data_IF_300296252778
#
_entry.id   IF_300296252778
#
_cell.length_a   1.000
_cell.length_b   1.000
_cell.length_c   1.000
_cell.angle_alpha   90.00
_cell.angle_beta   90.00
_cell.angle_gamma   90.00
#
_symmetry.space_group_name_H-M   'P 1'
#
loop_
_entity.id
_entity.type
_entity.pdbx_description
1 polymer ?
#
# COMPACT_ATOMS: atom_id res chain seq x y z
N UNK A 1 39.49 17.63 -25.66
CA UNK A 1 40.50 17.26 -27.22
C UNK A 1 39.17 17.67 -27.42
N UNK A 2 38.51 18.48 -28.53
CA UNK A 2 37.38 18.59 -29.00
C UNK A 2 37.74 17.87 -30.98
N UNK A 3 36.88 16.45 -31.11
CA UNK A 3 36.81 15.83 -32.14
C UNK A 3 35.38 16.36 -32.76
N UNK A 4 35.36 17.42 -33.35
CA UNK A 4 34.60 18.29 -34.74
C UNK A 4 34.59 16.38 -35.41
N UNK A 5 33.61 15.87 -35.58
CA UNK A 5 32.94 15.36 -36.96
C UNK A 5 32.59 16.01 -37.75
N UNK A 6 32.71 16.58 -39.21
CA UNK A 6 32.52 17.29 -40.01
C UNK A 6 31.20 16.85 -40.52
N UNK A 7 30.12 17.43 -40.48
CA UNK A 7 28.56 16.94 -41.12
C UNK A 7 28.59 17.30 -42.19
N UNK A 8 29.62 16.38 -43.24
CA UNK A 8 29.09 16.70 -44.88
C UNK A 8 29.37 14.79 -45.44
N UNK A 9 28.37 14.21 -45.78
CA UNK A 9 28.26 12.74 -46.16
C UNK A 9 28.15 11.84 -45.14
N UNK A 10 27.67 12.09 -44.39
CA UNK A 10 26.73 10.75 -43.47
C UNK A 10 25.10 10.79 -44.02
N UNK A 11 25.14 9.47 -44.73
CA UNK A 11 23.91 8.70 -45.33
C UNK A 11 22.91 8.81 -44.67
N UNK A 12 21.36 9.76 -44.90
CA UNK A 12 20.36 9.67 -44.09
C UNK A 12 19.58 8.66 -43.19
N UNK A 13 20.42 7.75 -43.65
CA UNK A 13 20.23 6.03 -43.30
C UNK A 13 21.20 6.15 -42.24
N UNK A 14 22.61 6.08 -42.39
CA UNK A 14 23.24 5.53 -41.27
C UNK A 14 23.34 5.75 -40.10
N UNK A 15 22.05 6.36 -39.57
CA UNK A 15 22.28 7.12 -37.93
C UNK A 15 21.04 6.83 -37.45
N UNK A 16 19.52 5.71 -38.17
CA UNK A 16 18.33 5.99 -37.17
C UNK A 16 18.67 5.40 -35.98
N UNK A 17 19.29 4.37 -35.68
CA UNK A 17 19.63 4.48 -34.05
C UNK A 17 19.85 5.38 -33.19
N UNK A 18 21.31 6.63 -33.65
CA UNK A 18 21.49 7.83 -33.31
C UNK A 18 20.58 8.57 -33.05
N UNK A 19 19.35 8.71 -34.00
CA UNK A 19 18.60 9.85 -33.78
C UNK A 19 17.27 9.11 -32.84
N UNK A 20 16.79 8.02 -32.67
CA UNK A 20 16.07 7.13 -31.93
C UNK A 20 16.67 7.47 -30.07
N UNK A 21 17.66 7.29 -30.60
CA UNK A 21 18.46 7.32 -29.01
C UNK A 21 18.06 9.11 -28.56
N UNK A 22 19.11 9.65 -29.41
CA UNK A 22 18.90 11.01 -29.15
C UNK A 22 17.22 11.56 -28.87
N UNK A 23 16.74 11.16 -29.50
CA UNK A 23 15.18 11.77 -29.24
C UNK A 23 15.00 11.16 -27.38
N UNK A 24 15.23 9.92 -27.37
CA UNK A 24 15.10 8.91 -26.41
C UNK A 24 15.44 9.66 -25.21
N UNK A 25 16.39 9.89 -25.27
CA UNK A 25 17.49 10.51 -24.10
C UNK A 25 17.07 11.83 -23.73
N UNK A 26 16.79 12.95 -24.52
CA UNK A 26 15.93 14.02 -24.49
C UNK A 26 14.66 14.58 -24.36
N UNK A 27 13.51 13.12 -24.67
CA UNK A 27 12.06 13.53 -24.33
C UNK A 27 11.52 14.14 -23.17
N UNK A 28 13.08 13.96 -22.06
CA UNK A 28 12.31 14.41 -20.84
C UNK A 28 11.74 13.30 -19.93
N UNK A 29 11.27 12.03 -20.20
CA UNK A 29 10.65 11.58 -19.87
C UNK A 29 10.68 10.02 -20.70
N UNK A 30 11.67 9.91 -21.11
CA UNK A 30 12.32 9.00 -21.71
C UNK A 30 11.57 7.91 -22.51
N UNK A 31 10.52 9.13 -23.56
CA UNK A 31 9.66 8.76 -24.01
C UNK A 31 10.25 8.35 -25.84
N UNK A 32 9.26 7.04 -26.34
CA UNK A 32 9.69 6.75 -27.53
C UNK A 32 9.52 7.72 -29.05
N UNK A 33 9.87 7.90 -29.80
CA UNK A 33 10.09 7.93 -31.20
C UNK A 33 8.96 7.43 -32.01
N UNK A 34 7.89 8.30 -32.47
CA UNK A 34 6.86 7.50 -33.44
C UNK A 34 7.54 7.37 -34.87
N UNK A 35 7.40 6.49 -35.75
CA UNK A 35 8.03 6.54 -37.13
C UNK A 35 7.66 7.20 -37.47
N UNK A 36 6.30 8.17 -37.96
CA UNK A 36 6.34 9.66 -38.47
C UNK A 36 7.31 10.07 -37.98
N UNK A 37 7.60 10.57 -36.80
CA UNK A 37 8.81 11.26 -36.11
C UNK A 37 9.97 11.17 -37.03
N UNK A 38 10.49 9.99 -37.05
CA UNK A 38 11.53 9.50 -38.28
C UNK A 38 11.53 9.54 -39.54
N UNK A 39 10.38 9.25 -40.19
CA UNK A 39 10.11 9.39 -41.59
C UNK A 39 10.33 10.71 -41.65
N UNK A 40 9.56 12.10 -41.07
CA UNK A 40 9.69 13.60 -41.22
C UNK A 40 11.38 14.03 -41.24
N UNK A 41 12.29 13.21 -40.02
CA UNK A 41 13.70 13.84 -39.76
C UNK A 41 14.78 12.71 -40.87
N UNK A 42 14.28 12.06 -41.48
CA UNK A 42 15.12 10.95 -42.17
C UNK A 42 15.19 11.27 -43.60
N UNK A 43 13.47 10.97 -44.01
CA UNK A 43 13.08 10.86 -44.92
C UNK A 43 12.70 9.81 -45.72
N UNK A 44 12.14 9.43 -47.65
CA UNK A 44 12.54 7.68 -47.59
C UNK A 44 11.94 6.69 -46.71
N UNK A 45 10.89 7.17 -46.35
CA UNK A 45 9.85 5.60 -45.41
C UNK A 45 9.98 4.45 -46.22
N UNK A 46 10.23 3.96 -47.66
CA UNK A 46 10.68 2.31 -47.56
C UNK A 46 11.64 2.36 -47.27
N UNK A 47 13.12 2.96 -47.79
CA UNK A 47 14.48 2.45 -47.38
C UNK A 47 14.28 2.36 -45.54
N UNK A 48 13.55 3.25 -44.67
CA UNK A 48 13.80 3.12 -43.15
C UNK A 48 12.92 1.44 -43.16
N UNK A 49 11.45 1.14 -43.89
CA UNK A 49 11.35 0.52 -43.18
C UNK A 49 11.83 -0.75 -43.49
N UNK A 50 12.98 -0.91 -44.47
CA UNK A 50 13.72 -2.07 -44.91
C UNK A 50 14.76 -1.56 -43.41
N UNK A 51 15.49 -1.35 -43.72
CA UNK A 51 16.54 -0.92 -41.85
C UNK A 51 15.57 -1.54 -41.02
N UNK A 52 14.90 -1.02 -41.09
CA UNK A 52 14.36 -1.45 -39.66
C UNK A 52 14.32 -3.20 -39.48
N UNK A 53 13.91 -3.74 -40.05
CA UNK A 53 14.40 -5.27 -40.24
C UNK A 53 15.60 -5.83 -39.58
N UNK A 54 16.54 -5.25 -40.68
CA UNK A 54 17.64 -5.39 -39.63
C UNK A 54 18.26 -4.91 -38.40
N UNK A 55 17.80 -3.49 -38.14
CA UNK A 55 17.96 -3.11 -37.29
C UNK A 55 17.55 -3.61 -35.80
N UNK A 56 16.21 -4.51 -35.68
CA UNK A 56 15.70 -5.11 -34.79
C UNK A 56 16.00 -6.31 -34.87
N UNK A 57 16.74 -7.35 -35.96
CA UNK A 57 17.23 -8.60 -35.77
C UNK A 57 18.84 -8.19 -35.11
N UNK A 58 19.56 -7.35 -35.10
CA UNK A 58 20.69 -6.74 -34.51
C UNK A 58 20.75 -6.32 -33.45
N UNK A 59 19.04 -6.36 -32.57
CA UNK A 59 19.28 -5.96 -31.02
C UNK A 59 19.63 -4.59 -31.02
N UNK A 60 19.52 -3.49 -32.09
CA UNK A 60 19.56 -1.90 -32.21
C UNK A 60 18.35 -1.49 -31.53
N UNK A 61 17.57 -1.87 -32.29
CA UNK A 61 15.80 -0.91 -31.56
C UNK A 61 14.73 -2.09 -31.80
N UNK A 62 14.04 -1.76 -30.80
CA UNK A 62 12.76 -2.58 -31.03
C UNK A 62 11.70 -1.58 -31.37
N UNK A 63 10.17 -1.77 -31.24
CA UNK A 63 9.01 -1.31 -31.76
C UNK A 63 7.94 -1.51 -30.29
N UNK A 64 7.34 -0.24 -30.26
CA UNK A 64 6.37 -0.61 -29.71
C UNK A 64 4.98 -0.19 -30.27
N UNK A 65 3.95 -1.00 -29.99
CA UNK A 65 2.97 -0.24 -30.81
C UNK A 65 1.22 -0.67 -29.66
N UNK A 66 0.33 -0.60 -29.87
CA UNK A 66 -0.90 0.08 -29.45
C UNK A 66 -1.60 -1.37 -29.43
N UNK A 67 -1.21 -2.23 -30.46
CA UNK A 67 -1.80 -3.72 -30.54
C UNK A 67 -0.95 -4.33 -29.42
N UNK A 68 -0.20 -4.29 -28.88
CA UNK A 68 0.34 -5.03 -27.71
C UNK A 68 0.10 -3.67 -26.03
N UNK A 69 -0.03 -2.44 -26.27
CA UNK A 69 0.47 -1.83 -25.13
C UNK A 69 -0.83 -0.49 -24.99
N UNK A 70 -1.59 0.04 -23.91
CA UNK A 70 -2.40 0.32 -23.93
C UNK A 70 -1.84 1.62 -24.60
N UNK A 71 -0.28 2.17 -24.13
CA UNK A 71 0.62 3.81 -24.68
C UNK A 71 1.92 3.36 -24.66
N UNK A 72 2.19 2.96 -26.55
CA UNK A 72 2.95 3.07 -26.97
C UNK A 72 4.05 3.79 -26.83
N UNK A 73 4.20 4.98 -25.91
CA UNK A 73 4.93 5.97 -26.13
C UNK A 73 5.49 6.13 -24.94
N UNK A 74 5.26 5.04 -23.68
CA UNK A 74 6.50 4.07 -22.86
C UNK A 74 6.74 2.86 -22.77
N UNK A 75 7.81 2.29 -21.92
CA UNK A 75 8.32 1.43 -22.52
C UNK A 75 7.53 0.70 -21.42
N UNK A 76 6.19 -0.06 -21.26
CA UNK A 76 5.69 -0.28 -20.13
C UNK A 76 6.05 -1.91 -19.88
N UNK A 77 6.16 -2.58 -20.59
CA UNK A 77 7.10 -3.77 -20.28
C UNK A 77 8.30 -4.13 -21.43
N UNK A 78 8.91 -4.99 -21.18
CA UNK A 78 9.99 -5.57 -21.86
C UNK A 78 9.52 -5.93 -23.41
N UNK A 79 10.04 -5.89 -24.11
CA UNK A 79 9.91 -5.50 -25.77
C UNK A 79 9.37 -7.03 -26.31
N UNK A 80 8.57 -6.72 -26.85
CA UNK A 80 7.99 -8.38 -27.86
C UNK A 80 9.24 -8.64 -28.50
N UNK A 81 8.59 -9.85 -29.07
CA UNK A 81 9.59 -11.20 -29.77
C UNK A 81 10.36 -10.55 -30.74
N UNK A 82 11.35 -10.46 -31.40
CA UNK A 82 11.73 -10.03 -32.66
C UNK A 82 10.71 -10.60 -33.93
N UNK A 83 10.12 -11.59 -33.87
CA UNK A 83 9.35 -12.47 -34.64
C UNK A 83 7.63 -11.72 -34.66
N UNK A 84 7.27 -11.15 -33.58
CA UNK A 84 5.91 -10.61 -33.21
C UNK A 84 6.24 -9.21 -33.98
N UNK A 85 7.55 -8.52 -33.79
CA UNK A 85 8.15 -6.95 -34.10
C UNK A 85 8.14 -7.16 -35.44
N UNK A 86 8.55 -8.27 -36.35
CA UNK A 86 8.72 -8.38 -37.75
C UNK A 86 7.28 -8.67 -38.46
N UNK A 87 6.71 -9.45 -37.87
CA UNK A 87 4.98 -9.39 -38.70
C UNK A 87 4.45 -8.07 -38.26
N UNK A 88 4.49 -7.14 -37.23
CA UNK A 88 4.26 -6.06 -37.30
C UNK A 88 4.30 -5.20 -38.42
N UNK A 89 5.77 -5.22 -38.70
CA UNK A 89 6.49 -4.40 -39.99
C UNK A 89 5.53 -4.86 -41.10
N UNK A 90 5.13 -6.46 -41.41
CA UNK A 90 5.05 -7.23 -42.81
C UNK A 90 3.75 -6.87 -43.09
N UNK A 91 2.70 -6.92 -41.72
CA UNK A 91 1.63 -6.52 -42.31
C UNK A 91 1.12 -4.93 -42.63
N UNK A 92 2.41 -3.73 -42.50
CA UNK A 92 1.80 -2.86 -42.58
C UNK A 92 1.90 -1.52 -41.62
N UNK A 93 1.67 -2.15 -40.29
CA UNK A 93 1.62 -1.04 -39.38
C UNK A 93 2.84 -0.27 -38.36
N UNK A 94 3.82 -0.31 -39.42
CA UNK A 94 5.18 0.11 -38.51
C UNK A 94 4.67 1.94 -38.45
N UNK A 95 3.87 2.22 -39.79
CA UNK A 95 3.61 3.80 -39.38
C UNK A 95 2.88 4.08 -38.16
N UNK A 96 1.92 3.73 -37.60
CA UNK A 96 1.63 3.74 -36.10
C UNK A 96 2.75 3.17 -35.02
N UNK A 97 3.82 2.72 -35.28
CA UNK A 97 4.64 2.26 -34.36
C UNK A 97 5.06 3.41 -33.46
N UNK A 98 6.12 3.07 -32.32
CA UNK A 98 7.16 3.81 -31.63
C UNK A 98 7.89 2.97 -31.78
N UNK A 99 9.77 4.00 -31.78
CA UNK A 99 10.38 3.05 -31.57
C UNK A 99 11.51 3.28 -30.41
N UNK A 100 11.98 2.50 -30.01
CA UNK A 100 13.23 2.81 -29.02
C UNK A 100 14.40 1.75 -29.32
N UNK A 101 15.40 2.73 -28.64
CA UNK A 101 16.56 2.11 -28.58
C UNK A 101 16.69 0.79 -27.28
N UNK A 102 17.85 -0.22 -28.07
CA UNK A 102 17.64 -1.40 -26.80
C UNK A 102 18.54 -1.25 -25.77
N UNK A 103 18.12 -1.71 -24.63
CA UNK A 103 18.81 -1.74 -23.32
C UNK A 103 20.62 -1.87 -23.81
N UNK A 104 20.86 -2.53 -25.21
CA UNK A 104 22.22 -3.11 -25.21
C UNK A 104 23.37 -1.94 -25.76
N UNK A 105 22.10 -1.07 -26.76
CA UNK A 105 22.70 0.09 -27.65
C UNK A 105 22.76 1.37 -26.24
N UNK A 106 22.17 1.67 -25.60
CA UNK A 106 21.85 2.46 -24.57
C UNK A 106 22.98 2.52 -23.58
N UNK A 107 23.41 0.88 -23.48
CA UNK A 107 24.84 1.15 -22.32
C UNK A 107 25.86 1.06 -23.22
N UNK A 108 25.94 1.25 -24.33
CA UNK A 108 27.47 2.21 -24.92
C UNK A 108 27.33 3.49 -24.82
N UNK A 109 26.27 3.84 -25.27
CA UNK A 109 25.82 5.75 -25.27
C UNK A 109 25.79 6.07 -24.45
N UNK A 110 25.12 5.77 -23.56
CA UNK A 110 24.87 6.75 -22.14
C UNK A 110 25.89 6.85 -20.91
N UNK A 111 26.31 8.05 -20.81
CA UNK A 111 27.39 8.58 -20.70
C UNK A 111 27.09 8.76 -18.88
N UNK A 112 26.98 7.64 -18.30
CA UNK A 112 26.36 7.04 -16.83
C UNK A 112 27.24 8.31 -15.50
N UNK A 113 28.38 9.29 -16.20
CA UNK A 113 28.60 10.19 -14.95
C UNK A 113 27.36 11.60 -15.45
N UNK A 114 26.70 11.57 -16.05
CA UNK A 114 25.32 12.72 -15.82
C UNK A 114 24.60 12.39 -15.01
N UNK A 115 24.37 10.93 -14.78
CA UNK A 115 23.00 10.52 -13.57
C UNK A 115 24.15 10.39 -12.23
N UNK A 116 25.01 10.77 -11.97
CA UNK A 116 25.41 10.58 -10.77
C UNK A 116 24.96 10.46 -9.52
N UNK A 117 24.10 11.64 -9.33
CA UNK A 117 23.13 12.21 -8.49
C UNK A 117 21.54 11.36 -8.67
N UNK A 118 21.63 11.13 -9.45
CA UNK A 118 19.99 10.52 -10.23
C UNK A 118 20.05 9.04 -10.57
N UNK A 119 20.16 8.05 -10.11
CA UNK A 119 20.54 6.79 -10.20
C UNK A 119 19.32 5.96 -10.61
N UNK A 120 18.17 6.50 -10.01
CA UNK A 120 16.95 5.89 -10.48
C UNK A 120 16.36 6.03 -12.18
N UNK A 121 16.56 7.44 -12.50
CA UNK A 121 16.76 8.24 -13.68
C UNK A 121 17.91 7.28 -14.75
N UNK A 122 19.11 7.23 -13.95
CA UNK A 122 19.82 6.51 -14.90
C UNK A 122 19.18 4.58 -15.70
N UNK A 123 18.63 4.35 -14.35
CA UNK A 123 17.69 3.14 -15.06
C UNK A 123 16.87 3.22 -16.26
N UNK A 124 16.27 4.32 -16.25
CA UNK A 124 15.53 4.70 -17.12
C UNK A 124 16.57 4.82 -18.62
N UNK A 125 17.13 6.02 -18.36
CA UNK A 125 18.11 5.59 -19.07
C UNK A 125 18.71 5.07 -20.01
N UNK A 126 18.95 3.97 -19.18
CA UNK A 126 19.62 2.52 -19.98
C UNK A 126 18.67 1.42 -20.29
N UNK A 127 17.46 2.09 -21.16
CA UNK A 127 16.05 0.84 -21.38
C UNK A 127 15.47 0.40 -20.29
N UNK A 128 15.44 0.50 -19.05
CA UNK A 128 14.76 0.33 -18.64
C UNK A 128 13.00 0.44 -18.25
N UNK A 129 12.06 -0.53 -18.16
CA UNK A 129 10.42 0.13 -18.07
C UNK A 129 10.08 1.10 -17.36
N UNK A 130 10.11 2.01 -17.56
CA UNK A 130 8.78 3.07 -16.83
C UNK A 130 8.27 2.78 -15.83
N UNK A 131 7.34 1.30 -16.17
CA UNK A 131 6.31 1.35 -15.28
C UNK A 131 6.42 -0.37 -14.00
N UNK A 132 8.22 0.12 -14.46
CA UNK A 132 8.77 -1.07 -13.71
C UNK A 132 8.72 -1.32 -12.48
N UNK A 133 8.98 -2.02 -11.21
CA UNK A 133 9.03 -2.15 -10.24
C UNK A 133 10.09 -2.48 -9.65
N UNK A 134 10.87 -0.84 -8.54
CA UNK A 134 11.99 -1.31 -7.74
C UNK A 134 11.40 -1.88 -6.31
N UNK A 135 12.12 -2.93 -5.55
CA UNK A 135 12.20 -2.74 -4.65
C UNK A 135 12.91 -2.56 -3.73
N UNK A 136 12.24 -2.02 -2.51
CA UNK A 136 13.34 -1.63 -1.13
C UNK A 136 12.91 -2.19 0.20
N UNK A 137 14.39 -1.98 0.97
CA UNK A 137 14.18 -2.19 2.53
C UNK A 137 12.76 -1.74 2.82
N UNK A 138 11.89 -1.52 3.79
CA UNK A 138 10.69 -0.88 4.47
C UNK A 138 11.14 0.30 5.29
N UNK A 139 12.85 0.29 5.68
CA UNK A 139 12.84 1.21 6.34
C UNK A 139 13.15 2.33 5.08
N UNK A 140 13.13 2.62 3.96
CA UNK A 140 13.04 3.40 3.12
C UNK A 140 12.23 4.82 3.15
N UNK A 141 11.28 4.11 3.85
CA UNK A 141 9.74 5.03 4.08
C UNK A 141 9.66 5.38 5.70
N UNK A 142 10.78 5.20 6.62
CA UNK A 142 10.65 5.87 8.18
C UNK A 142 10.75 7.16 8.02
N UNK A 143 11.89 7.72 7.08
CA UNK A 143 12.32 9.58 7.52
C UNK A 143 10.80 9.81 6.93
N UNK A 144 10.02 9.70 6.35
CA UNK A 144 8.78 10.23 5.98
C UNK A 144 7.69 9.78 6.82
N UNK A 145 7.47 9.06 7.20
CA UNK A 145 6.40 8.25 8.27
C UNK A 145 6.89 9.47 9.63
N UNK A 146 7.79 9.35 9.70
CA UNK A 146 8.02 9.43 11.43
C UNK A 146 8.52 11.79 11.67
N UNK A 147 8.19 11.94 10.34
CA UNK A 147 8.43 13.82 10.07
C UNK A 147 6.91 14.12 9.69
N UNK A 148 6.11 14.82 10.38
CA UNK A 148 4.44 15.22 10.44
C UNK A 148 4.76 16.05 9.07
N UNK A 149 5.47 16.72 8.38
CA UNK A 149 5.21 17.46 6.74
C UNK A 149 5.00 16.65 6.11
N UNK A 150 5.18 15.25 6.06
CA UNK A 150 4.85 14.23 5.13
C UNK A 150 3.45 13.59 5.53
N UNK A 151 2.85 13.67 4.63
CA UNK A 151 1.60 12.79 4.48
C UNK A 151 1.99 11.47 3.98
N UNK A 152 2.02 10.73 4.99
CA UNK A 152 2.45 8.95 4.68
C UNK A 152 1.08 8.35 4.83
N UNK A 153 0.65 7.93 4.20
CA UNK A 153 -0.90 7.09 3.98
C UNK A 153 -0.48 5.46 3.43
N UNK A 154 -1.09 4.81 4.14
CA UNK A 154 -1.14 3.46 3.79
C UNK A 154 -2.76 2.65 3.61
N UNK A 155 -2.68 1.43 3.20
CA UNK A 155 -3.93 0.71 3.74
C UNK A 155 -2.96 -1.19 3.78
N UNK A 156 -1.79 -1.11 3.90
CA UNK A 156 -1.16 -2.39 3.91
C UNK A 156 -0.96 -2.96 2.71
N UNK A 157 -1.87 -2.36 1.20
CA UNK A 157 -1.43 -2.72 -0.39
C UNK A 157 -0.95 -1.94 -0.72
N UNK A 158 -1.76 -0.73 -1.06
CA UNK A 158 -0.99 0.40 -1.67
C UNK A 158 -1.11 2.02 -0.51
N UNK A 159 -0.23 2.77 -0.61
CA UNK A 159 0.34 3.98 0.54
C UNK A 159 0.80 4.90 -1.01
N UNK A 160 0.62 6.24 -0.88
CA UNK A 160 1.27 7.44 -1.14
C UNK A 160 1.73 8.11 -0.04
N UNK A 161 2.64 9.15 -0.52
CA UNK A 161 3.87 9.40 -0.07
C UNK A 161 4.08 11.10 -0.32
N UNK A 162 3.42 11.87 0.67
CA UNK A 162 3.40 13.31 -0.34
C UNK A 162 4.24 14.43 0.70
N UNK A 163 4.49 15.73 0.24
CA UNK A 163 4.29 16.81 1.38
C UNK A 163 3.21 17.35 1.46
N UNK A 164 3.15 17.41 2.89
CA UNK A 164 1.14 18.18 3.13
C UNK A 164 1.26 19.33 2.98
N UNK A 165 -0.12 19.98 2.17
CA UNK A 165 -0.60 20.99 1.53
C UNK A 165 -0.14 22.23 2.40
N UNK A 166 0.50 22.20 4.03
CA UNK A 166 0.52 23.30 4.87
C UNK A 166 2.14 23.44 4.29
N UNK A 167 2.85 22.59 4.31
CA UNK A 167 4.58 23.22 3.83
C UNK A 167 4.38 23.01 2.40
N UNK A 168 3.84 22.65 1.22
CA UNK A 168 3.82 22.82 -0.07
C UNK A 168 3.97 24.07 -0.64
N UNK A 169 4.91 24.64 -1.63
CA UNK A 169 5.01 25.65 -1.76
C UNK A 169 5.81 27.17 -1.14
N UNK A 170 6.02 26.40 0.09
CA UNK A 170 6.85 26.88 0.77
C UNK A 170 8.24 27.53 1.46
N UNK A 171 8.38 28.12 2.11
CA UNK A 171 9.95 29.00 2.22
C UNK A 171 10.34 28.08 3.26
N UNK A 172 9.15 27.27 4.19
CA UNK A 172 10.17 26.66 4.99
C UNK A 172 10.70 25.24 4.89
N UNK A 173 10.34 24.80 3.74
CA UNK A 173 11.20 23.48 3.25
C UNK A 173 11.30 23.44 2.02
N UNK A 174 13.05 23.10 1.62
CA UNK A 174 13.63 22.89 0.12
C UNK A 174 12.51 22.22 -0.83
N UNK A 175 12.68 23.09 -1.88
CA UNK A 175 11.86 22.11 -3.12
C UNK A 175 12.27 20.52 -3.29
N UNK A 176 13.55 20.18 -3.39
CA UNK A 176 14.03 19.06 -3.08
C UNK A 176 13.43 18.13 -2.00
N UNK A 177 12.60 18.68 -0.91
CA UNK A 177 11.77 18.33 0.15
C UNK A 177 10.55 17.87 -0.51
N UNK A 178 10.14 18.32 -1.16
CA UNK A 178 8.81 18.97 -1.37
C UNK A 178 7.79 17.54 -2.20
N UNK A 179 8.27 15.91 -1.91
CA UNK A 179 8.34 14.99 -2.71
C UNK A 179 6.70 14.48 -2.87
N UNK A 180 6.63 14.04 -4.21
CA UNK A 180 5.27 13.65 -4.53
C UNK A 180 5.71 12.28 -4.91
N UNK A 181 5.32 11.05 -4.24
CA UNK A 181 5.29 9.81 -4.39
C UNK A 181 3.70 9.31 -4.54
N UNK A 182 2.84 9.20 -5.80
CA UNK A 182 1.83 9.23 -5.63
C UNK A 182 1.23 7.84 -5.26
N UNK A 183 2.07 6.85 -5.66
CA UNK A 183 1.57 5.44 -5.45
C UNK A 183 3.27 4.65 -5.13
N UNK A 184 2.94 4.20 -4.12
CA UNK A 184 3.86 2.55 -3.79
C UNK A 184 2.59 1.49 -3.44
N UNK A 185 3.53 0.16 -3.20
CA UNK A 185 2.82 -0.65 -2.65
C UNK A 185 3.96 -1.55 -2.09
N UNK A 186 3.58 -2.49 -1.59
CA UNK A 186 4.35 -3.78 -1.01
C UNK A 186 4.81 -5.34 -1.91
N UNK A 187 5.89 -5.79 -1.66
CA UNK A 187 6.56 -7.08 -2.40
C UNK A 187 6.50 -8.18 -0.93
N UNK A 188 6.08 -9.26 -1.06
CA UNK A 188 6.82 -10.12 0.33
C UNK A 188 7.77 -11.57 -0.09
N UNK A 189 8.41 -12.03 -0.04
CA UNK A 189 9.01 -12.73 -0.14
C UNK A 189 8.42 -14.18 0.27
N UNK A 190 8.89 -15.48 -0.35
CA UNK A 190 8.40 -16.55 0.32
C UNK A 190 8.85 -17.22 1.68
N UNK A 191 10.10 -16.52 2.21
CA UNK A 191 10.49 -16.70 3.80
C UNK A 191 9.93 -15.51 4.57
N UNK A 192 9.20 -14.76 4.36
CA UNK A 192 8.46 -13.74 4.64
C UNK A 192 9.06 -12.55 5.24
N UNK A 193 10.23 -12.24 4.41
CA UNK A 193 10.48 -10.78 4.55
C UNK A 193 9.69 -9.98 3.33
N UNK A 194 9.74 -8.01 4.07
CA UNK A 194 8.89 -7.61 3.11
C UNK A 194 10.10 -6.28 2.58
N UNK A 195 9.19 -5.86 1.71
CA UNK A 195 9.94 -5.00 0.78
C UNK A 195 8.59 -3.88 0.47
N UNK A 196 8.99 -2.89 0.23
CA UNK A 196 8.37 -1.37 -1.00
C UNK A 196 8.47 -1.76 -1.77
N UNK A 197 7.61 -1.67 -2.43
CA UNK A 197 7.87 -1.65 -3.98
C UNK A 197 7.13 -0.16 -4.80
N UNK A 198 8.04 0.45 -5.79
CA UNK A 198 7.71 1.77 -6.43
C UNK A 198 7.95 1.89 -7.62
N UNK A 199 7.25 2.26 -8.33
CA UNK A 199 7.48 2.68 -10.17
C UNK A 199 8.76 3.68 -10.42
N UNK A 200 9.44 2.97 -11.43
CA UNK A 200 10.94 3.65 -11.82
C UNK A 200 10.56 4.73 -12.20
N UNK A 201 9.62 5.15 -12.75
CA UNK A 201 9.30 6.44 -13.57
C UNK A 201 8.82 7.61 -12.46
N UNK A 202 8.14 7.15 -11.17
CA UNK A 202 7.50 7.95 -9.97
C UNK A 202 8.79 8.40 -9.16
N UNK A 203 9.80 7.05 -9.11
CA UNK A 203 11.18 6.92 -8.24
C UNK A 203 12.37 8.41 -9.31
N UNK A 204 11.99 8.58 -10.20
CA UNK A 204 12.89 8.93 -10.96
C UNK A 204 12.31 10.56 -11.18
N UNK A 205 11.28 10.68 -10.85
CA UNK A 205 11.13 12.34 -10.95
C UNK A 205 10.86 12.66 -9.15
N UNK A 206 11.88 12.08 -8.22
CA UNK A 206 12.18 13.06 -7.13
C UNK A 206 13.50 13.41 -7.14
N UNK A 207 13.52 14.57 -6.51
CA UNK A 207 14.81 15.15 -6.36
C UNK A 207 16.43 14.32 -6.07
N UNK A 208 17.13 14.80 -6.53
CA UNK A 208 18.07 14.04 -6.79
C UNK A 208 18.64 13.35 -5.23
N UNK A 209 18.54 13.90 -4.03
CA UNK A 209 18.77 13.66 -3.12
C UNK A 209 17.58 12.77 -2.32
N UNK A 210 17.06 12.83 -2.96
CA UNK A 210 15.55 11.55 -2.45
C UNK A 210 15.81 10.60 -3.65
N UNK A 211 16.34 10.43 -4.89
CA UNK A 211 16.81 9.01 -5.58
C UNK A 211 17.73 8.08 -5.08
N UNK A 212 19.28 9.42 -4.56
CA UNK A 212 20.04 8.45 -3.95
C UNK A 212 19.57 8.17 -2.45
N UNK A 213 18.44 9.05 -1.63
CA UNK A 213 18.45 8.21 -0.26
C UNK A 213 17.45 6.72 -0.99
N UNK A 214 16.39 6.73 -1.78
CA UNK A 214 16.02 5.43 -2.23
C UNK A 214 16.54 4.56 -2.60
N UNK A 215 17.90 4.68 -3.52
CA UNK A 215 19.12 3.37 -4.07
C UNK A 215 19.48 2.79 -3.47
N UNK A 216 19.88 3.50 -2.34
CA UNK A 216 20.82 3.36 -0.91
C UNK A 216 19.69 2.20 0.00
N UNK A 217 18.08 2.47 -0.14
CA UNK A 217 17.73 1.19 0.20
C UNK A 217 17.09 0.28 -0.78
N UNK A 218 17.57 0.45 -2.26
CA UNK A 218 16.94 -0.56 -2.87
C UNK A 218 17.49 -1.98 -2.56
N UNK A 219 16.52 -3.27 -2.78
CA UNK A 219 17.45 -4.25 -2.32
C UNK A 219 17.86 -5.12 -4.01
N UNK A 220 19.07 -5.48 -3.49
CA UNK A 220 19.71 -6.22 -4.80
C UNK A 220 19.04 -7.36 -5.64
N UNK A 221 19.36 -7.01 -7.26
CA UNK A 221 18.52 -8.24 -7.46
C UNK A 221 18.55 -9.30 -7.58
N UNK A 222 19.97 -9.86 -6.69
CA UNK A 222 20.27 -11.31 -6.15
C UNK A 222 19.71 -11.90 -5.28
N UNK A 223 19.33 -10.86 -3.92
CA UNK A 223 18.29 -10.89 -2.93
C UNK A 223 17.27 -11.11 -3.68
N UNK A 224 16.58 -10.26 -4.61
CA UNK A 224 15.02 -10.16 -5.06
C UNK A 224 14.67 -11.74 -5.92
N UNK A 225 15.62 -12.31 -6.20
CA UNK A 225 15.82 -13.51 -7.01
C UNK A 225 16.16 -14.61 -5.66
N UNK A 226 16.74 -14.84 -4.89
CA UNK A 226 17.22 -15.60 -3.97
C UNK A 226 15.83 -15.63 -3.03
N UNK A 227 15.30 -14.88 -2.14
CA UNK A 227 13.96 -14.57 -1.59
C UNK A 227 12.85 -14.79 -2.62
N UNK A 228 12.31 -14.87 -3.84
CA UNK A 228 11.59 -15.44 -4.67
C UNK A 228 10.54 -13.74 -3.94
N UNK A 229 10.90 -12.66 -3.92
CA UNK A 229 10.32 -11.41 -3.77
C UNK A 229 9.20 -11.45 -5.24
N UNK A 230 7.66 -11.44 -4.59
CA UNK A 230 6.13 -11.07 -5.04
C UNK A 230 5.47 -9.94 -4.73
N UNK A 231 5.46 -9.05 -5.75
CA UNK A 231 4.06 -8.02 -5.21
C UNK A 231 2.72 -8.69 -4.65
N UNK A 232 2.18 -8.08 -3.99
CA UNK A 232 0.80 -8.51 -3.33
C UNK A 232 -0.18 -8.30 -4.54
N UNK A 233 -0.66 -8.93 -4.70
CA UNK A 233 -1.58 -9.39 -5.59
C UNK A 233 -2.38 -7.98 -6.04
N UNK A 234 -3.05 -7.60 -5.15
CA UNK A 234 -3.49 -6.55 -5.03
C UNK A 234 -2.95 -4.86 -5.74
N UNK A 235 -1.97 -5.50 -5.13
CA UNK A 235 -0.86 -4.15 -5.52
C UNK A 235 -0.63 -3.81 -6.81
N UNK A 236 -0.57 -5.17 -7.63
CA UNK A 236 -0.25 -5.64 -9.03
C UNK A 236 -1.20 -5.28 -9.88
N UNK A 237 -2.80 -5.60 -9.11
CA UNK A 237 -3.75 -5.37 -10.17
C UNK A 237 -3.71 -3.40 -10.09
N UNK A 238 -3.47 -2.64 -9.01
CA UNK A 238 -3.45 -1.13 -9.17
C UNK A 238 -2.30 -0.91 -10.30
N UNK A 239 -1.28 -1.54 -10.26
CA UNK A 239 0.15 -1.07 -11.34
C UNK A 239 -1.27 -1.34 -12.68
N UNK A 240 -1.67 -2.38 -12.74
CA UNK A 240 -2.09 -2.79 -14.35
C UNK A 240 -3.31 -1.99 -14.61
N UNK A 241 -3.88 -0.86 -13.78
CA UNK A 241 -5.47 -0.06 -13.59
C UNK A 241 -6.41 -1.05 -13.71
N UNK A 242 -6.34 -2.41 -13.19
CA UNK A 242 -7.33 -3.40 -12.62
C UNK A 242 -8.11 -2.98 -11.15
N UNK A 243 -9.61 -3.19 -10.75
CA UNK A 243 -10.10 -3.35 -9.71
C UNK A 243 -9.99 -4.05 -8.77
N UNK A 244 -9.01 -3.74 -7.90
CA UNK A 244 -8.52 -4.89 -6.32
C UNK A 244 -10.42 -5.42 -6.16
N UNK A 245 -10.10 -6.53 -6.02
CA UNK A 245 -10.87 -8.00 -5.17
C UNK A 245 -10.94 -7.43 -4.03
N UNK A 246 -9.88 -7.81 -3.27
CA UNK A 246 -10.04 -7.88 -1.65
C UNK A 246 -8.88 -6.29 -1.10
N UNK A 247 -9.35 -6.21 0.02
CA UNK A 247 -8.84 -4.70 1.30
C UNK A 247 -7.98 -5.71 1.80
N UNK A 248 -6.87 -5.08 2.53
CA UNK A 248 -6.02 -5.50 3.96
C UNK A 248 -6.46 -5.81 4.98
N UNK A 249 -6.21 -6.56 5.42
CA UNK A 249 -6.53 -7.24 7.36
C UNK A 249 -7.24 -5.97 8.22
N UNK A 250 -6.46 -4.94 8.03
CA UNK A 250 -6.28 -3.91 8.78
C UNK A 250 -7.69 -2.84 7.90
N UNK A 251 -8.13 -2.40 6.98
CA UNK A 251 -9.41 -2.60 6.36
C UNK A 251 -10.12 -2.95 6.81
N UNK A 252 -10.40 -4.48 6.19
CA UNK A 252 -11.38 -5.41 6.93
C UNK A 252 -11.85 -5.51 8.61
N UNK A 253 -11.22 -5.40 9.52
CA UNK A 253 -10.59 -4.75 10.78
C UNK A 253 -12.05 -3.55 10.81
N UNK A 254 -11.64 -2.36 10.10
CA UNK A 254 -12.43 -1.32 10.59
C UNK A 254 -13.76 -1.48 9.44
N UNK A 255 -13.45 -2.33 8.49
CA UNK A 255 -15.32 -2.52 8.23
C UNK A 255 -15.89 -3.65 9.31
N UNK A 256 -15.56 -4.32 9.89
CA UNK A 256 -16.15 -4.92 11.10
C UNK A 256 -16.88 -4.39 11.89
N UNK A 257 -16.12 -3.33 12.39
CA UNK A 257 -15.96 -2.35 13.64
C UNK A 257 -17.31 -1.09 12.82
N UNK A 258 -17.03 -0.79 11.85
CA UNK A 258 -18.18 0.07 11.56
C UNK A 258 -19.80 -0.53 11.53
N UNK A 259 -19.22 -2.08 10.84
CA UNK A 259 -20.93 -2.85 10.44
C UNK A 259 -21.51 -2.62 11.67
N UNK A 260 -20.42 -3.28 13.34
CA UNK A 260 -21.08 -3.72 14.41
C UNK A 260 -21.96 -2.21 14.65
N UNK A 261 -21.47 -0.95 14.75
CA UNK A 261 -22.13 0.86 14.78
C UNK A 261 -23.14 0.29 13.99
N UNK A 262 -23.64 0.07 12.56
CA UNK A 262 -24.33 0.34 12.08
C UNK A 262 -25.67 -0.74 12.48
N UNK A 263 -25.36 -1.86 12.60
CA UNK A 263 -26.12 -3.08 13.20
C UNK A 263 -27.02 -2.46 14.92
N UNK A 264 -25.83 -1.70 15.36
CA UNK A 264 -26.45 -1.77 16.85
C UNK A 264 -26.63 -0.18 16.90
N UNK A 265 -26.70 0.96 16.18
CA UNK A 265 -27.57 1.98 15.91
C UNK A 265 -28.44 2.34 15.55
N UNK A 266 -29.27 0.61 14.69
CA UNK A 266 -30.34 0.50 13.84
C UNK A 266 -31.08 -0.11 15.24
N UNK A 267 -30.76 -1.10 15.38
CA UNK A 267 -32.01 -1.59 16.73
C UNK A 267 -31.73 -1.18 17.94
N UNK A 268 -30.61 -0.03 18.86
CA UNK A 268 -30.56 0.42 19.87
C UNK A 268 -30.45 2.05 20.20
N UNK A 269 -30.16 2.76 19.05
CA UNK A 269 -30.25 4.02 18.46
C UNK A 269 -29.28 4.52 19.09
N UNK A 270 -28.16 3.46 19.17
CA UNK A 270 -26.67 4.19 20.07
C UNK A 270 -25.48 3.01 19.46
N UNK A 271 -24.21 3.67 19.05
CA UNK A 271 -23.33 2.98 18.91
C UNK A 271 -21.93 2.03 19.68
N UNK A 272 -21.82 1.12 19.82
CA UNK A 272 -20.64 0.30 20.54
C UNK A 272 -19.39 0.87 20.35
N UNK A 273 -19.03 1.75 19.40
CA UNK A 273 -17.90 2.31 19.84
C UNK A 273 -18.06 3.61 19.21
N UNK A 274 -16.91 4.55 20.09
CA UNK A 274 -17.43 5.79 19.95
C UNK A 274 -17.05 6.74 18.58
N UNK A 275 -16.17 5.90 17.56
CA UNK A 275 -15.08 5.85 16.47
C UNK A 275 -15.28 4.94 15.68
N UNK A 276 -15.34 4.83 14.56
CA UNK A 276 -15.11 3.65 13.15
C UNK A 276 -14.07 3.50 12.20
N UNK A 277 -13.55 5.02 12.33
CA UNK A 277 -12.45 5.13 11.30
C UNK A 277 -11.81 4.72 10.35
N UNK A 278 -13.29 4.59 9.46
CA UNK A 278 -13.15 4.28 7.96
C UNK A 278 -12.80 4.71 7.34
N UNK A 279 -12.82 6.33 7.44
CA UNK A 279 -12.57 7.33 6.85
C UNK A 279 -11.26 7.88 8.04
N UNK A 280 -10.08 7.07 6.99
CA UNK A 280 -9.04 7.44 7.87
C UNK A 280 -8.14 6.61 8.46
N UNK A 281 -8.26 5.75 8.83
CA UNK A 281 -7.76 4.41 9.18
C UNK A 281 -6.15 4.36 8.84
N UNK A 282 -5.79 5.13 6.89
CA UNK A 282 -4.77 5.20 6.74
C UNK A 282 -3.80 5.69 7.05
N UNK A 283 -4.51 7.14 7.71
CA UNK A 283 -3.26 7.88 8.41
C UNK A 283 -3.16 7.37 9.69
N UNK A 284 -3.76 6.43 10.80
CA UNK A 284 -3.02 5.59 11.80
C UNK A 284 -1.90 5.02 11.37
N UNK A 285 -0.62 5.48 11.10
CA UNK A 285 0.38 4.54 10.61
C UNK A 285 0.63 4.06 11.79
N UNK A 286 0.32 3.37 12.91
CA UNK A 286 0.45 2.79 13.88
C UNK A 286 0.12 1.39 14.09
N UNK A 287 -1.15 1.31 13.03
CA UNK A 287 -1.85 0.18 13.18
C UNK A 287 -1.25 -0.59 11.69
N UNK A 288 -1.03 0.29 10.37
CA UNK A 288 -0.53 -0.48 9.55
C UNK A 288 0.63 -1.21 9.55
N UNK A 289 1.28 -1.99 8.41
CA UNK A 289 2.34 -2.82 8.73
C UNK A 289 3.96 -1.97 9.13
N UNK A 290 4.51 -2.46 10.11
CA UNK A 290 5.56 -1.85 11.16
C UNK A 290 6.53 -2.07 9.22
N UNK A 291 7.26 -0.94 9.61
CA UNK A 291 8.09 -0.41 8.53
C UNK A 291 9.51 -1.12 9.57
N UNK A 292 10.01 -1.04 10.60
CA UNK A 292 11.05 -1.91 11.39
C UNK A 292 10.13 -2.59 12.27
N UNK A 293 10.47 -4.05 12.63
CA UNK A 293 9.71 -4.85 13.49
C UNK A 293 10.98 -4.34 14.59
N UNK A 294 10.43 -3.80 15.54
CA UNK A 294 10.88 -3.51 16.28
C UNK A 294 10.40 -3.67 17.73
N UNK A 295 10.96 -3.77 18.77
CA UNK A 295 10.15 -3.96 20.09
C UNK A 295 9.24 -2.42 20.54
N UNK A 296 9.80 -1.57 20.11
CA UNK A 296 8.64 -0.46 19.87
C UNK A 296 7.91 -0.28 18.86
N UNK A 297 8.01 -0.25 17.99
CA UNK A 297 6.85 -0.38 17.16
C UNK A 297 6.03 -1.49 17.26
N UNK A 298 6.13 -2.34 17.34
CA UNK A 298 4.74 -3.53 17.78
C UNK A 298 4.11 -2.78 19.17
N UNK A 299 5.01 -2.33 20.48
CA UNK A 299 4.35 -1.84 21.44
C UNK A 299 3.55 -0.54 21.43
N UNK A 300 3.54 -0.01 20.40
CA UNK A 300 2.83 1.03 19.79
C UNK A 300 1.99 0.51 18.60
N UNK A 301 2.16 -0.38 17.94
CA UNK A 301 0.57 -0.81 16.80
C UNK A 301 -0.21 -1.42 18.54
N UNK A 302 0.26 -2.04 19.26
CA UNK A 302 -0.71 -2.94 20.58
C UNK A 302 -1.56 -1.98 21.38
N UNK A 303 -0.64 -1.14 21.94
CA UNK A 303 -1.22 0.38 22.19
C UNK A 303 -2.16 0.57 21.51
N UNK A 304 -2.07 1.70 20.14
CA UNK A 304 -3.15 1.83 19.06
C UNK A 304 -4.36 0.84 19.17
N UNK A 305 -3.98 -0.59 19.08
CA UNK A 305 -4.72 -1.44 18.89
C UNK A 305 -6.01 -1.60 19.64
N UNK A 306 -5.59 -1.53 21.09
CA UNK A 306 -6.19 -1.90 22.67
C UNK A 306 -6.99 -0.12 22.23
N UNK A 307 -6.50 0.83 22.30
CA UNK A 307 -7.24 1.75 22.40
C UNK A 307 -8.33 1.86 21.16
N UNK A 308 -8.25 1.61 19.85
CA UNK A 308 -9.08 1.25 18.72
C UNK A 308 -10.10 0.87 19.32
N UNK A 309 -9.92 -0.75 20.41
CA UNK A 309 -10.71 -1.68 20.55
C UNK A 309 -11.69 -1.51 21.73
N UNK A 310 -10.66 -1.17 22.89
CA UNK A 310 -11.57 -1.86 24.50
C UNK A 310 -11.85 -0.31 24.94
N UNK A 311 -10.71 0.86 24.35
CA UNK A 311 -10.72 2.42 25.01
C UNK A 311 -12.27 2.86 24.50
N UNK A 312 -12.14 2.52 22.96
CA UNK A 312 -13.06 3.09 22.20
C UNK A 312 -14.38 2.53 22.24
N UNK A 313 -14.61 1.35 23.56
CA UNK A 313 -16.29 1.70 24.10
C UNK A 313 -16.85 2.46 24.47
N UNK A 314 -17.93 2.56 23.85
CA UNK A 314 -19.05 3.99 24.28
C UNK A 314 -19.77 3.18 25.32
N UNK A 315 -19.19 3.40 26.82
CA UNK A 315 -19.88 3.47 28.24
C UNK A 315 -21.43 3.28 28.18
N UNK A 316 -21.87 4.21 27.39
CA UNK A 316 -23.35 5.13 27.55
C UNK A 316 -24.10 4.26 26.62
N UNK A 317 -23.62 3.59 25.74
CA UNK A 317 -24.58 2.10 25.15
C UNK A 317 -25.13 1.45 26.19
N UNK A 318 -24.46 1.35 26.82
CA UNK A 318 -24.80 0.19 28.29
C UNK A 318 -25.90 0.84 29.40
N UNK A 319 -25.70 2.15 29.39
CA UNK A 319 -26.74 2.71 29.85
C UNK A 319 -28.14 2.22 30.13
N UNK A 320 -28.74 1.36 31.42
CA UNK A 320 -30.29 0.89 31.52
C UNK A 320 -29.91 -0.80 31.47
N UNK A 321 -28.89 -1.00 30.76
CA UNK A 321 -28.56 -2.46 30.40
C UNK A 321 -27.71 -3.61 31.93
N UNK A 322 -26.50 -2.86 32.12
CA UNK A 322 -26.01 -3.24 32.84
C UNK A 322 -25.47 -2.21 34.03
N UNK A 323 -25.26 -2.65 34.95
CA UNK A 323 -24.31 -2.02 36.30
C UNK A 323 -23.35 -1.69 35.82
N UNK A 324 -22.77 -0.19 36.02
CA UNK A 324 -21.72 -0.12 35.98
C UNK A 324 -20.33 -0.08 37.13
N UNK A 325 -20.77 -0.26 38.19
CA UNK A 325 -20.18 -0.74 39.30
C UNK A 325 -19.87 -1.97 39.72
N UNK A 326 -19.15 -2.41 39.99
CA UNK A 326 -18.76 -4.05 40.93
C UNK A 326 -18.73 -3.72 42.70
N UNK A 327 -19.70 -4.25 43.33
CA UNK A 327 -19.40 -3.89 44.84
C UNK A 327 -18.94 -5.67 44.72
N UNK A 328 -17.66 -5.35 45.84
CA UNK A 328 -16.84 -6.45 46.88
C UNK A 328 -17.24 -6.26 48.30
N UNK A 329 -17.23 -7.68 48.55
CA UNK A 329 -17.73 -7.28 50.22
C UNK A 329 -16.20 -7.23 51.03
N UNK A 330 -16.11 -7.10 51.50
CA UNK A 330 -14.26 -7.30 52.30
C UNK A 330 -14.46 -7.69 53.48
N UNK A 331 -13.38 -8.40 53.66
CA UNK A 331 -13.62 -8.78 54.96
C UNK A 331 -13.94 -8.48 56.28
N UNK A 332 -13.84 -7.47 56.56
CA UNK A 332 -14.37 -6.76 57.59
C UNK A 332 -15.57 -6.21 57.61
N UNK A 333 -16.58 -6.43 56.22
CA UNK A 333 -17.92 -5.83 55.92
C UNK A 333 -17.81 -4.90 55.44
N UNK A 334 -16.87 -4.04 55.08
CA UNK A 334 -16.90 -2.99 53.78
C UNK A 334 -17.05 -3.39 52.72
N UNK A 335 -18.08 -2.39 51.80
CA UNK A 335 -18.01 -2.62 50.46
C UNK A 335 -17.04 -1.55 49.75
N UNK A 336 -16.70 -2.29 48.74
CA UNK A 336 -15.67 -1.79 48.10
C UNK A 336 -16.26 -1.53 46.86
N UNK A 337 -16.45 -0.71 46.31
CA UNK A 337 -17.60 -0.44 45.08
C UNK A 337 -16.21 0.06 43.83
N UNK A 338 -15.89 -1.01 42.66
CA UNK A 338 -15.16 -0.85 41.66
C UNK A 338 -15.91 -0.62 40.32
N UNK A 339 -15.48 0.57 39.74
CA UNK A 339 -16.00 0.42 38.45
C UNK A 339 -15.93 -0.37 37.25
N UNK A 340 -16.27 -1.12 36.45
CA UNK A 340 -16.49 -1.94 35.93
C UNK A 340 -15.65 -1.48 34.43
N UNK A 341 -14.36 -2.01 34.03
CA UNK A 341 -13.73 -2.17 32.41
C UNK A 341 -15.06 -1.93 31.24
N UNK A 342 -14.86 -1.18 30.22
CA UNK A 342 -15.43 -1.32 28.83
C UNK A 342 -15.68 -2.86 28.51
N UNK A 343 -14.59 -3.76 28.27
CA UNK A 343 -14.49 -4.82 28.06
C UNK A 343 -15.84 -6.11 28.79
N UNK A 344 -15.14 -5.75 30.19
CA UNK A 344 -16.37 -6.24 31.41
C UNK A 344 -17.84 -5.69 30.90
N UNK A 345 -17.98 -4.39 30.91
CA UNK A 345 -19.70 -4.22 30.54
C UNK A 345 -20.11 -4.80 29.39
N UNK A 346 -19.26 -5.39 27.96
CA UNK A 346 -19.78 -5.60 27.12
C UNK A 346 -19.69 -7.09 27.26
N UNK A 347 -19.18 -8.14 27.47
CA UNK A 347 -19.62 -9.44 28.30
C UNK A 347 -20.77 -9.11 29.18
N UNK A 348 -20.50 -8.54 29.85
CA UNK A 348 -22.09 -8.73 30.55
C UNK A 348 -23.73 -8.44 29.92
N UNK A 349 -23.25 -7.17 29.30
CA UNK A 349 -24.29 -6.79 28.47
C UNK A 349 -24.84 -8.13 27.27
N UNK A 350 -23.55 -8.86 26.86
CA UNK A 350 -23.85 -10.13 25.68
C UNK A 350 -24.73 -11.05 26.76
N UNK A 351 -23.97 -11.38 27.63
CA UNK A 351 -24.56 -12.28 28.45
C UNK A 351 -26.22 -12.43 28.82
N UNK A 352 -26.80 -10.72 28.86
CA UNK A 352 -28.06 -10.65 29.04
C UNK A 352 -28.43 -10.78 28.14
N UNK A 353 -28.35 -9.94 26.92
CA UNK A 353 -29.03 -10.30 25.52
C UNK A 353 -29.13 -11.07 24.97
N UNK A 354 -27.75 -11.93 25.28
CA UNK A 354 -27.53 -13.27 24.41
C UNK A 354 -27.48 -14.48 24.84
N UNK A 355 -27.97 -15.09 26.18
CA UNK A 355 -27.78 -15.83 27.31
C UNK A 355 -27.43 -17.40 26.42
N UNK A 356 -28.24 -17.67 25.37
CA UNK A 356 -27.79 -19.01 24.88
C UNK A 356 -26.58 -18.68 23.89
N UNK A 357 -25.68 -17.65 23.24
CA UNK A 357 -24.57 -17.49 22.92
C UNK A 357 -23.52 -17.51 24.02
N UNK A 358 -23.55 -18.45 24.90
CA UNK A 358 -21.90 -18.35 25.78
C UNK A 358 -20.82 -18.68 25.34
N UNK A 359 -20.66 -20.03 24.06
CA UNK A 359 -19.78 -20.43 23.37
C UNK A 359 -19.24 -19.39 22.88
N UNK A 360 -20.08 -18.34 21.81
CA UNK A 360 -19.92 -17.57 21.19
C UNK A 360 -19.00 -16.27 21.87
N UNK A 361 -19.91 -16.40 22.33
CA UNK A 361 -19.49 -14.48 23.57
C UNK A 361 -18.03 -15.33 24.31
N UNK A 362 -18.00 -16.22 24.62
CA UNK A 362 -16.41 -16.67 25.27
C UNK A 362 -15.20 -16.11 23.97
N UNK A 363 -15.52 -16.91 22.88
CA UNK A 363 -14.37 -16.71 21.72
C UNK A 363 -14.16 -15.14 21.36
N UNK A 364 -15.72 -14.44 21.46
CA UNK A 364 -15.37 -13.00 21.16
C UNK A 364 -13.86 -12.33 22.40
N UNK A 365 -14.76 -12.50 23.47
CA UNK A 365 -14.11 -12.27 24.49
C UNK A 365 -12.40 -12.59 24.99
N UNK A 366 -12.46 -13.71 24.35
CA UNK A 366 -10.67 -13.87 24.07
C UNK A 366 -10.12 -13.35 23.54
N UNK A 367 -10.47 -12.74 22.11
CA UNK A 367 -9.90 -12.35 21.38
C UNK A 367 -9.51 -11.05 21.47
N UNK A 368 -10.26 -9.89 22.23
CA UNK A 368 -10.14 -9.18 22.57
C UNK A 368 -9.24 -8.75 24.20
N UNK A 369 -9.82 -10.06 24.82
CA UNK A 369 -8.74 -9.93 26.14
C UNK A 369 -7.20 -9.93 25.81
N UNK A 370 -7.25 -10.82 24.46
CA UNK A 370 -5.56 -11.12 24.37
C UNK A 370 -4.99 -9.87 23.94
N UNK A 371 -5.56 -8.65 22.96
CA UNK A 371 -5.35 -7.82 22.77
C UNK A 371 -4.85 -6.86 24.33
N UNK A 372 -5.52 -7.27 24.95
CA UNK A 372 -5.23 -6.02 26.42
C UNK A 372 -4.20 -6.61 27.03
N UNK A 373 -4.34 -7.77 26.89
CA UNK A 373 -3.36 -8.88 27.84
C UNK A 373 -1.63 -8.33 27.27
N UNK A 374 -1.64 -8.75 25.97
CA UNK A 374 -0.77 -8.56 25.09
C UNK A 374 -0.29 -6.70 25.11
N UNK A 375 -0.91 -5.63 25.76
CA UNK A 375 -0.52 -4.67 25.87
C UNK A 375 0.10 -4.13 27.33
N UNK A 376 -0.37 -5.32 28.23
CA UNK A 376 -0.03 -5.33 29.68
C UNK A 376 1.38 -5.76 29.24
N UNK A 377 1.88 -6.75 29.12
CA UNK A 377 3.25 -7.00 29.03
C UNK A 377 4.35 -5.88 29.24
N UNK A 378 4.47 -4.96 28.07
CA UNK A 378 5.75 -3.69 27.78
C UNK A 378 5.52 -2.80 29.48
N UNK A 379 4.02 -3.05 30.26
CA UNK A 379 4.17 -1.70 31.38
C UNK A 379 4.79 -2.02 32.22
N UNK A 380 5.15 -3.40 32.71
CA UNK A 380 5.70 -3.72 34.02
C UNK A 380 7.49 -4.24 34.00
N UNK A 381 7.76 -4.13 32.37
CA UNK A 381 9.12 -3.52 32.25
C UNK A 381 10.08 -3.51 31.14
N UNK A 382 10.76 -2.47 32.01
CA UNK A 382 11.87 -1.84 31.05
C UNK A 382 12.79 -2.98 29.88
N UNK A 383 12.02 -3.02 28.69
CA UNK A 383 12.91 -3.22 27.85
C UNK A 383 13.90 -2.88 26.75
N UNK A 384 14.76 -2.85 26.59
CA UNK A 384 15.79 -2.42 25.04
C UNK A 384 14.82 -2.61 23.92
N UNK A 385 15.22 -1.71 23.53
CA UNK A 385 14.43 -1.79 21.91
C UNK A 385 15.29 -2.50 21.09
N UNK A 386 14.73 -3.96 20.47
CA UNK A 386 15.90 -4.51 19.02
C UNK A 386 14.99 -4.84 18.50
N UNK A 387 15.63 -4.98 17.33
CA UNK A 387 15.00 -5.73 15.80
C UNK A 387 14.93 -6.93 16.13
N UNK A 388 13.47 -7.22 15.27
CA UNK A 388 13.29 -8.99 15.41
C UNK A 388 12.35 -9.44 14.07
N UNK A 389 12.56 -9.95 13.16
CA UNK A 389 11.77 -10.11 12.41
C UNK A 389 10.65 -10.96 12.59
N UNK A 390 10.39 -11.66 14.16
CA UNK A 390 9.00 -12.28 14.01
C UNK A 390 8.15 -11.37 14.52
N UNK A 391 8.27 -9.94 15.09
CA UNK A 391 7.42 -9.48 14.94
C UNK A 391 6.61 -8.85 14.04
N UNK A 392 7.12 -8.96 13.44
CA UNK A 392 5.90 -9.07 11.77
C UNK A 392 4.65 -10.04 11.74
N UNK A 393 5.12 -11.52 11.71
CA UNK A 393 4.30 -12.42 12.61
C UNK A 393 3.21 -12.40 13.81
N UNK A 394 4.02 -11.72 15.25
CA UNK A 394 3.15 -11.58 15.38
C UNK A 394 2.11 -10.47 15.51
N UNK A 395 2.22 -9.18 15.08
CA UNK A 395 1.76 -7.83 14.60
C UNK A 395 0.34 -8.94 13.90
N UNK A 396 0.62 -9.41 12.55
CA UNK A 396 -0.32 -10.30 11.81
C UNK A 396 -1.49 -11.06 12.86
N UNK A 397 -0.72 -11.95 13.45
CA UNK A 397 -1.62 -12.68 14.06
C UNK A 397 -2.24 -12.13 15.05
N UNK A 398 -2.07 -11.05 15.98
CA UNK A 398 -2.71 -10.36 17.02
C UNK A 398 -3.87 -9.75 16.23
N UNK A 399 -3.47 -9.12 14.98
CA UNK A 399 -5.01 -8.13 13.96
C UNK A 399 -5.56 -9.54 13.59
N UNK A 400 -5.40 -10.11 13.59
CA UNK A 400 -5.93 -11.12 12.55
C UNK A 400 -7.03 -11.84 13.30
N UNK A 401 -6.28 -12.19 14.80
CA UNK A 401 -7.72 -12.46 16.15
C UNK A 401 -8.36 -11.30 16.42
N UNK A 402 -8.02 -10.26 16.27
CA UNK A 402 -8.94 -8.86 16.60
C UNK A 402 -10.16 -8.57 15.64
N UNK A 403 -9.62 -9.18 14.40
CA UNK A 403 -10.53 -9.03 13.61
C UNK A 403 -11.38 -10.15 13.75
N UNK A 404 -10.91 -10.60 13.68
CA UNK A 404 -11.89 -12.68 14.15
C UNK A 404 -12.74 -12.06 14.94
N UNK A 405 -12.49 -12.09 16.23
CA UNK A 405 -13.54 -11.65 17.42
C UNK A 405 -14.29 -10.46 17.03
N UNK A 406 -13.95 -9.85 16.23
CA UNK A 406 -14.95 -8.36 16.13
C UNK A 406 -15.81 -9.34 14.95
N UNK A 407 -15.39 -9.62 14.11
CA UNK A 407 -16.31 -10.49 12.60
C UNK A 407 -17.29 -11.34 13.37
N UNK A 408 -16.91 -12.19 14.91
CA UNK A 408 -17.83 -12.47 15.62
C UNK A 408 -18.69 -12.01 15.93
N UNK A 409 -18.53 -11.15 16.93
CA UNK A 409 -19.30 -10.19 17.48
C UNK A 409 -20.52 -9.30 16.58
N UNK A 410 -20.11 -9.12 15.31
CA UNK A 410 -21.31 -8.81 14.05
C UNK A 410 -21.78 -9.82 13.89
N UNK A 411 -21.70 -10.89 13.62
CA UNK A 411 -22.12 -12.04 13.03
C UNK A 411 -23.15 -12.39 14.22
N UNK A 412 -23.01 -12.18 15.33
CA UNK A 412 -23.86 -12.66 17.00
C UNK A 412 -24.93 -11.35 16.64
N UNK A 413 -24.65 -10.39 16.32
CA UNK A 413 -25.56 -8.99 16.47
C UNK A 413 -26.36 -9.52 15.07
N UNK A 414 -26.16 -9.33 14.01
CA UNK A 414 -26.98 -10.23 12.47
C UNK A 414 -27.80 -10.79 12.87
N UNK A 415 -27.18 -12.22 13.68
CA UNK A 415 -28.04 -13.92 13.64
C UNK A 415 -29.11 -13.04 14.94
N UNK A 416 -28.97 -12.18 15.68
CA UNK A 416 -30.18 -12.02 16.44
C UNK A 416 -30.83 -10.44 16.77
N UNK A 417 -30.49 -9.47 15.91
CA UNK A 417 -30.74 -8.67 15.93
C UNK A 417 -31.56 -8.06 14.72
N UNK A 418 -31.34 -9.02 13.60
CA UNK A 418 -31.93 -8.88 12.55
C UNK A 418 -32.86 -8.61 12.51
N UNK A 419 -33.78 -10.04 13.13
CA UNK A 419 -35.01 -10.61 13.07
C UNK A 419 -35.97 -9.32 13.86
N UNK A 420 -35.42 -8.50 14.69
CA UNK A 420 -36.39 -7.30 14.87
C UNK A 420 -37.20 -6.34 14.03
N UNK A 421 -36.57 -6.66 12.86
CA UNK A 421 -37.38 -5.79 11.57
C UNK A 421 -38.37 -6.11 10.78
N UNK A 422 -38.79 -7.82 11.14
CA UNK A 422 -39.86 -8.08 10.41
C UNK A 422 -41.03 -8.38 11.29
N UNK A 423 -40.76 -8.45 12.51
CA UNK A 423 -41.71 -9.59 13.57
C UNK A 423 -42.15 -8.15 15.09
N UNK A 424 -43.28 -7.52 14.72
CA UNK A 424 -44.46 -7.24 15.72
C UNK A 424 -44.27 -8.13 16.82
N UNK A 425 -43.92 -8.38 18.05
CA UNK A 425 -44.30 -9.31 18.60
C UNK A 425 -44.34 -8.41 19.87
N UNK A 426 -45.26 -8.44 21.11
CA UNK A 426 -45.24 -7.92 22.16
C UNK A 426 -44.65 -7.99 22.86
N UNK A 427 -44.02 -6.82 23.81
CA UNK A 427 -43.37 -6.77 25.14
C UNK A 427 -44.55 -6.84 26.15
N UNK A 428 -45.18 -7.80 26.63
CA UNK A 428 -45.80 -7.40 27.66
C UNK A 428 -45.21 -7.01 28.64
N UNK A 429 -45.70 -5.75 29.30
CA UNK A 429 -45.19 -4.89 30.24
C UNK A 429 -46.27 -5.71 31.84
N UNK A 430 -45.88 -6.42 32.84
CA UNK A 430 -46.14 -6.48 33.83
C UNK A 430 -46.18 -5.54 34.65
N UNK A 431 -47.11 -4.61 34.33
CA UNK A 431 -47.23 -3.51 35.69
C UNK A 431 -48.13 -4.37 37.29
N UNK A 432 -47.51 -3.90 37.96
CA UNK A 432 -48.51 -4.91 39.45
C UNK A 432 -49.44 -3.96 39.44
N UNK A 433 -50.67 -4.69 39.98
CA UNK A 433 -51.95 -4.72 40.59
C UNK A 433 -52.09 -4.18 41.59
N UNK A 434 -52.40 -2.84 42.08
CA UNK A 434 -52.98 -2.12 42.85
C UNK A 434 -54.00 -2.54 43.81
N UNK A 435 -54.09 -3.39 44.55
CA UNK A 435 -55.43 -3.85 45.29
C UNK A 435 -56.68 -2.33 45.88
N UNK A 436 -57.39 -1.75 45.53
CA UNK A 436 -58.74 -1.06 46.13
C UNK A 436 -59.95 -1.32 45.49
#
# INVERSE_FOLDING_TARGET
MNTHIDAEEVDPLFNIVYIVSEYYLNSGDFNGMSFRALAESVGEEIAIEEKMVELIRDDALFISHSKFVINPHIIMYPPESIETQLGLIASGELKSAVLYPTARVLQKIVDTSRYAHTPLRLYLALGNPQLGVVLFYPSVLEQYRNDPRYLYETDDIVGRLVISDEYFETADVPESDQIILSRFGFAVSKTGHRAVAAMLRDLANLSDEHQQIWHARAIPSELVEKHHFHLIKEYQQVLNGERRQRCSLTTAFMYEMNAINEICNATYKKRIFNRDWIDGFARLSGLTMMLSPTIREYHNFIHLLDKILSDNINKKFFEGHVSFERETALADGRIKVENKGTLALLKEWLGIDFPREGARISTIMASLNRVRKERQKPAHTIEMDKFDPSLWAAQRSLLAEAHGGLKALRQLLSDNLSFSLSGSTHRQVNMPISDD
#
